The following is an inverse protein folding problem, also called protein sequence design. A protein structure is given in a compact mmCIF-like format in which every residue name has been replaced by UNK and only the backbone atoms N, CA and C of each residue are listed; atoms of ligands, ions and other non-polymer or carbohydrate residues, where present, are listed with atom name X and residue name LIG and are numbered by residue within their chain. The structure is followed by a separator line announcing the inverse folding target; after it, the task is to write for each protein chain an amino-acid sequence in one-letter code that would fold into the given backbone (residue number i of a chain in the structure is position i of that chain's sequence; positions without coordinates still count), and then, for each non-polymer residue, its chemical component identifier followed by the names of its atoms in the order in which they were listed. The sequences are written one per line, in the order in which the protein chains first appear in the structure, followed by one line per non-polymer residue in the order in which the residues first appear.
data_IF_919411692751
#
_entry.id   IF_919411692751
#
_cell.length_a   1.000
_cell.length_b   1.000
_cell.length_c   1.000
_cell.angle_alpha   90.00
_cell.angle_beta   90.00
_cell.angle_gamma   90.00
#
_symmetry.space_group_name_H-M   'P 1'
#
loop_
_entity.id
_entity.type
_entity.pdbx_description
1 polymer ?
#
# COMPACT_ATOMS: atom_id res chain seq x y z
N UNK A 1 -5.75 7.42 8.36
CA UNK A 1 -5.14 7.34 7.16
C UNK A 1 -6.12 7.38 5.74
N UNK A 2 -7.03 6.86 5.56
CA UNK A 2 -7.91 6.80 4.08
C UNK A 2 -8.29 8.11 4.31
N UNK A 3 -9.03 8.67 5.30
CA UNK A 3 -9.67 9.86 4.89
C UNK A 3 -8.93 11.38 4.58
N UNK A 4 -7.41 10.70 4.93
CA UNK A 4 -6.80 12.08 4.37
C UNK A 4 -6.04 11.89 3.40
N UNK A 5 -6.38 10.61 3.36
CA UNK A 5 -5.74 10.04 1.47
C UNK A 5 -7.01 11.24 0.73
N UNK A 6 -8.00 10.78 0.99
CA UNK A 6 -9.01 11.49 0.31
C UNK A 6 -9.47 12.72 0.14
N UNK A 7 -9.13 13.37 1.76
CA UNK A 7 -9.20 15.15 1.75
C UNK A 7 -7.59 15.62 1.67
N UNK A 8 -6.66 15.40 1.59
CA UNK A 8 -5.32 15.63 0.90
C UNK A 8 -4.47 14.82 -0.20
N UNK A 9 -5.35 14.07 -0.87
CA UNK A 9 -4.15 13.23 -1.87
C UNK A 9 -2.91 12.45 -1.35
N UNK A 10 -2.43 11.57 -2.33
CA UNK A 10 -1.59 11.38 -1.99
C UNK A 10 -0.41 12.44 -2.07
N UNK A 11 0.97 11.86 -1.42
CA UNK A 11 1.95 12.59 -1.46
C UNK A 11 2.08 13.52 -0.31
N UNK A 12 0.58 14.21 0.18
CA UNK A 12 1.22 15.17 1.63
C UNK A 12 0.63 13.96 2.66
N UNK A 13 2.18 13.64 2.87
CA UNK A 13 2.12 12.50 4.45
C UNK A 13 2.36 13.30 5.48
N UNK A 14 2.56 14.61 4.76
CA UNK A 14 3.35 15.54 6.35
C UNK A 14 1.46 16.09 6.67
N UNK A 15 0.95 16.78 6.09
CA UNK A 15 -1.13 17.03 6.66
C UNK A 15 -1.59 15.60 6.83
N UNK A 16 -1.98 14.42 6.01
CA UNK A 16 -1.78 13.43 6.73
C UNK A 16 -1.80 12.75 8.03
N UNK A 17 -0.28 12.82 8.25
CA UNK A 17 0.58 12.92 9.56
C UNK A 17 -0.02 13.61 11.01
N UNK A 18 -0.55 14.92 10.60
CA UNK A 18 -0.80 15.88 11.48
C UNK A 18 -2.26 16.19 11.85
N UNK A 19 -3.14 16.06 11.13
CA UNK A 19 -4.04 16.22 11.03
C UNK A 19 -5.25 14.92 10.77
N UNK A 20 -4.94 13.51 10.88
CA UNK A 20 -5.58 12.40 10.54
C UNK A 20 -5.20 11.11 11.36
N UNK A 21 -3.43 11.04 11.18
CA UNK A 21 -3.08 10.24 12.29
C UNK A 21 -2.09 10.49 12.78
N UNK A 22 -2.70 11.14 14.26
CA UNK A 22 -1.67 12.15 14.69
C UNK A 22 -1.07 11.59 16.05
N UNK A 23 -0.61 10.06 16.13
CA UNK A 23 0.28 9.46 17.12
C UNK A 23 1.32 8.75 15.73
N UNK A 24 1.38 9.36 14.31
CA UNK A 24 2.35 8.77 13.58
C UNK A 24 3.28 9.66 13.06
N UNK A 25 4.04 9.65 12.96
CA UNK A 25 5.18 10.74 12.24
C UNK A 25 5.02 10.58 10.52
N UNK A 26 5.33 11.48 9.83
CA UNK A 26 4.88 11.30 8.59
C UNK A 26 5.92 10.26 7.52
N UNK A 27 6.86 10.34 8.10
CA UNK A 27 7.97 9.01 7.99
C UNK A 27 7.17 7.34 8.03
N UNK A 28 6.59 7.72 8.83
CA UNK A 28 5.99 6.04 9.36
C UNK A 28 4.61 5.96 8.32
N UNK A 29 3.55 7.21 7.51
CA UNK A 29 2.77 7.35 7.31
C UNK A 29 2.82 7.16 5.16
N UNK A 30 4.37 7.53 5.16
CA UNK A 30 4.69 7.78 3.88
C UNK A 30 5.04 6.09 3.62
N UNK A 31 5.50 5.63 4.67
CA UNK A 31 6.19 4.24 4.84
C UNK A 31 4.82 3.03 4.37
N UNK A 32 3.47 3.58 5.32
CA UNK A 32 2.14 3.03 5.30
C UNK A 32 1.51 2.53 4.45
N UNK A 33 1.84 4.06 3.44
CA UNK A 33 0.97 4.11 2.12
C UNK A 33 1.53 3.76 1.17
N UNK A 34 3.03 3.11 1.16
CA UNK A 34 3.62 2.64 0.38
C UNK A 34 3.48 1.15 -0.06
N UNK A 35 3.34 0.50 1.49
CA UNK A 35 3.08 -0.71 1.81
C UNK A 35 1.44 -0.94 1.51
N UNK A 36 0.60 -0.11 1.78
CA UNK A 36 -1.12 0.24 1.31
C UNK A 36 -1.19 0.09 -0.27
N UNK A 37 -0.55 0.28 -1.15
CA UNK A 37 -0.34 0.76 -2.42
C UNK A 37 0.22 -0.57 -2.98
N UNK A 38 1.37 -1.30 -2.87
CA UNK A 38 1.59 -2.28 -3.24
C UNK A 38 0.69 -3.25 -3.07
N UNK A 39 -0.12 -3.10 -1.98
CA UNK A 39 -0.89 -4.12 -1.43
C UNK A 39 -2.57 -4.34 -2.61
N UNK A 40 -2.73 -2.77 -2.73
CA UNK A 40 -3.73 -2.52 -3.55
C UNK A 40 -3.82 -3.01 -4.83
N UNK A 41 -2.69 -2.88 -5.62
CA UNK A 41 -1.86 -3.13 -6.82
C UNK A 41 -1.93 -4.81 -6.86
N UNK A 42 -1.54 -5.49 -6.08
CA UNK A 42 -1.36 -7.00 -5.90
C UNK A 42 -2.86 -7.36 -5.69
N UNK A 43 -3.58 -7.24 -5.11
CA UNK A 43 -5.06 -7.60 -4.78
C UNK A 43 -6.05 -7.61 -6.40
N UNK A 44 -6.13 -6.35 -6.64
CA UNK A 44 -6.29 -6.42 -8.21
C UNK A 44 -5.53 -6.98 -9.16
N UNK A 45 -4.78 -7.77 -9.18
CA UNK A 45 -3.73 -8.67 -10.01
C UNK A 45 -3.71 -10.35 -9.88
N UNK A 46 -4.99 -10.72 -9.14
CA UNK A 46 -5.02 -11.72 -9.10
C UNK A 46 -5.47 -12.75 -10.09
N UNK A 47 -4.51 -12.60 -11.36
CA UNK A 47 -4.27 -13.62 -11.95
C UNK A 47 -3.40 -14.78 -11.44
N UNK A 48 -3.56 -16.15 -11.16
CA UNK A 48 -3.06 -17.17 -10.27
C UNK A 48 -1.58 -17.24 -10.30
N UNK A 49 -0.88 -16.91 -8.99
CA UNK A 49 0.61 -16.93 -9.01
C UNK A 49 0.99 -18.70 -9.34
N UNK A 50 1.22 -18.87 -10.31
CA UNK A 50 1.39 -20.38 -10.65
C UNK A 50 2.26 -20.86 -9.35
N UNK A 51 2.10 -22.19 -9.30
CA UNK A 51 2.33 -22.79 -7.79
C UNK A 51 4.10 -23.19 -8.28
N UNK A 52 5.05 -22.94 -7.22
CA UNK A 52 6.31 -23.50 -7.96
C UNK A 52 6.52 -24.87 -8.38
N UNK A 53 5.72 -26.19 -8.07
CA UNK A 53 5.31 -27.55 -8.11
C UNK A 53 4.79 -27.14 -9.76
N UNK A 54 3.85 -26.55 -10.20
CA UNK A 54 3.24 -26.26 -11.61
C UNK A 54 4.89 -25.65 -12.64
N UNK A 55 5.89 -25.24 -12.83
CA UNK A 55 6.90 -24.63 -13.27
C UNK A 55 7.77 -25.80 -13.52
N UNK A 56 7.98 -26.67 -12.05
CA UNK A 56 8.68 -27.95 -12.39
C UNK A 56 8.35 -29.03 -13.49
N UNK A 57 7.32 -29.39 -13.56
CA UNK A 57 6.71 -30.47 -14.51
C UNK A 57 6.41 -29.78 -15.80
N UNK A 58 7.14 -28.83 -16.45
CA UNK A 58 7.22 -28.46 -17.33
C UNK A 58 8.26 -28.43 -18.12
N UNK A 59 9.17 -28.35 -17.23
CA UNK A 59 10.81 -28.24 -17.58
C UNK A 59 11.48 -30.09 -17.79
#
# INVERSE_FOLDING_TARGET
FLVGLEKLGKGDWRGISRNYVTTRTPTQVASHAHKYFIWLATMNKKKRRSSLFELVQIT
#
